data_IF_523837574631
#
_entry.id   IF_523837574631
#
_cell.length_a   1.000
_cell.length_b   1.000
_cell.length_c   1.000
_cell.angle_alpha   90.00
_cell.angle_beta   90.00
_cell.angle_gamma   90.00
#
_symmetry.space_group_name_H-M   'P 1'
#
loop_
_entity.id
_entity.type
_entity.pdbx_description
1 polymer ?
#
# COMPACT_ATOMS: atom_id res chain seq x y z
N UNK A 1 10.59 37.25 45.41
CA UNK A 1 9.40 36.78 45.80
C UNK A 1 8.77 35.90 44.07
N UNK A 2 8.40 36.92 43.48
CA UNK A 2 7.67 37.02 42.15
C UNK A 2 8.20 36.19 40.97
N UNK A 3 9.57 36.26 40.74
CA UNK A 3 10.21 35.60 39.69
C UNK A 3 10.40 34.26 40.04
N UNK A 4 10.53 33.65 41.40
CA UNK A 4 10.98 31.95 42.27
C UNK A 4 9.15 31.26 41.65
N UNK A 5 8.23 32.09 41.89
CA UNK A 5 7.12 31.39 41.23
C UNK A 5 7.06 31.24 40.07
N UNK A 6 7.27 31.87 38.77
CA UNK A 6 7.18 31.60 37.53
C UNK A 6 7.96 30.55 36.87
N UNK A 7 9.35 29.94 37.67
CA UNK A 7 9.75 28.93 37.71
C UNK A 7 9.22 27.35 37.61
N UNK A 8 8.22 27.92 38.78
CA UNK A 8 7.76 26.28 39.02
C UNK A 8 6.68 26.22 38.44
N UNK A 9 6.20 27.47 37.95
CA UNK A 9 4.92 27.52 36.83
C UNK A 9 5.51 26.78 35.61
N UNK A 10 6.79 26.95 34.75
CA UNK A 10 7.12 26.86 33.63
C UNK A 10 7.62 25.25 33.85
N UNK A 11 8.28 24.81 34.84
CA UNK A 11 8.64 23.23 35.01
C UNK A 11 7.36 22.35 34.73
N UNK A 12 6.37 23.27 34.97
CA UNK A 12 4.81 22.09 35.10
C UNK A 12 4.53 21.75 33.92
N UNK A 13 4.78 22.57 33.00
CA UNK A 13 4.17 22.36 31.51
C UNK A 13 4.80 21.71 30.65
N UNK A 14 6.07 21.36 31.16
CA UNK A 14 7.42 20.41 30.33
C UNK A 14 7.06 18.61 30.62
N UNK A 15 6.12 18.37 31.61
CA UNK A 15 6.18 16.89 32.13
C UNK A 15 4.73 16.36 30.76
N UNK A 16 4.41 16.61 29.99
CA UNK A 16 3.25 16.68 29.31
C UNK A 16 4.37 16.12 27.98
N UNK A 17 5.48 15.46 27.52
CA UNK A 17 6.05 14.93 26.83
C UNK A 17 5.66 13.18 27.15
N UNK A 18 4.75 13.06 27.11
CA UNK A 18 4.10 11.66 26.76
C UNK A 18 5.44 10.73 25.68
N UNK A 19 6.26 9.96 26.55
CA UNK A 19 6.79 9.24 25.86
C UNK A 19 5.84 8.13 25.36
N UNK A 20 5.87 8.49 24.22
CA UNK A 20 5.04 6.82 23.65
C UNK A 20 6.39 5.68 23.47
N UNK A 21 6.22 4.75 24.42
CA UNK A 21 6.91 3.92 24.53
C UNK A 21 6.51 3.17 23.26
N UNK A 22 7.41 2.57 22.23
CA UNK A 22 6.92 1.58 20.91
C UNK A 22 6.93 0.10 21.77
N UNK A 23 5.32 0.21 22.29
CA UNK A 23 5.31 -1.53 22.67
C UNK A 23 5.78 -2.13 21.13
N UNK A 24 6.60 -3.22 21.27
CA UNK A 24 6.64 -4.29 20.69
C UNK A 24 5.70 -5.13 20.82
N UNK A 25 4.61 -4.82 20.51
CA UNK A 25 3.21 -4.94 20.31
C UNK A 25 3.48 -6.48 19.04
N UNK A 26 3.87 -7.88 19.65
CA UNK A 26 3.70 -8.93 19.42
C UNK A 26 1.74 -8.76 19.33
N UNK A 27 1.48 -7.87 18.28
CA UNK A 27 0.04 -8.45 18.04
C UNK A 27 -0.06 -9.71 17.79
N UNK A 28 -0.94 -10.26 19.01
CA UNK A 28 -1.57 -11.45 18.75
C UNK A 28 -2.70 -11.07 17.80
N UNK A 29 -2.65 -11.36 16.95
CA UNK A 29 -4.06 -11.89 15.89
C UNK A 29 -4.54 -12.79 16.17
N UNK A 30 -5.75 -12.17 17.08
CA UNK A 30 -7.05 -12.50 17.44
C UNK A 30 -7.59 -13.50 15.52
N UNK A 31 -7.89 -14.35 15.67
CA UNK A 31 -7.85 -15.31 14.36
C UNK A 31 -9.44 -14.66 13.91
N UNK A 32 -9.21 -13.67 13.27
CA UNK A 32 -10.83 -13.07 12.11
C UNK A 32 -9.93 -13.95 11.13
N UNK A 33 -11.04 -14.91 10.91
CA UNK A 33 -11.51 -15.79 9.62
C UNK A 33 -11.50 -15.11 8.80
N UNK A 34 -10.86 -14.35 7.89
CA UNK A 34 -11.10 -13.84 6.66
C UNK A 34 -10.23 -15.06 6.19
N UNK A 35 -11.85 -15.45 5.21
CA UNK A 35 -11.97 -16.54 4.54
C UNK A 35 -10.97 -15.96 3.50
N UNK A 36 -10.15 -17.38 2.94
CA UNK A 36 -9.19 -16.80 1.79
C UNK A 36 -9.85 -16.10 0.62
N UNK A 37 -9.97 -14.16 0.67
CA UNK A 37 -10.37 -14.23 -0.38
C UNK A 37 -8.65 -14.55 -1.45
N UNK A 38 -9.52 -14.63 -2.78
CA UNK A 38 -8.34 -15.21 -3.23
C UNK A 38 -7.10 -13.85 -3.29
N UNK A 39 -6.30 -13.78 -3.30
CA UNK A 39 -5.08 -13.19 -2.87
C UNK A 39 -4.67 -12.90 -4.39
N UNK A 40 -5.28 -11.67 -4.84
CA UNK A 40 -5.25 -11.07 -6.65
C UNK A 40 -3.12 -11.39 -6.53
N UNK A 41 -3.21 -11.99 -7.36
CA UNK A 41 -0.92 -12.15 -7.90
C UNK A 41 -0.92 -12.04 -9.30
N UNK A 42 -0.31 -11.28 -8.76
CA UNK A 42 0.63 -9.81 -9.96
C UNK A 42 1.96 -10.46 -10.00
N UNK A 43 2.00 -10.73 -11.27
CA UNK A 43 3.67 -11.59 -11.96
C UNK A 43 3.91 -10.82 -13.25
N UNK A 44 5.23 -10.04 -13.11
CA UNK A 44 5.74 -8.96 -14.10
C UNK A 44 6.94 -10.13 -14.83
N UNK A 45 6.32 -10.46 -16.06
CA UNK A 45 7.83 -10.99 -17.18
C UNK A 45 8.24 -9.98 -18.06
N UNK A 46 9.90 -10.38 -18.08
CA UNK A 46 10.94 -9.56 -18.80
C UNK A 46 10.69 -8.92 -20.16
N UNK A 47 9.22 -9.56 -20.84
CA UNK A 47 8.90 -8.58 -21.78
C UNK A 47 7.70 -7.74 -21.43
N UNK A 48 7.63 -7.25 -20.77
CA UNK A 48 6.95 -6.03 -20.23
C UNK A 48 5.18 -6.93 -20.17
N UNK A 49 5.48 -8.22 -19.63
CA UNK A 49 3.87 -8.51 -19.69
C UNK A 49 3.49 -8.98 -18.32
N UNK A 50 2.60 -8.38 -17.69
CA UNK A 50 1.85 -8.72 -16.69
C UNK A 50 0.87 -10.05 -16.53
N UNK A 51 1.06 -11.22 -15.62
CA UNK A 51 -0.13 -11.85 -15.46
C UNK A 51 -0.65 -11.39 -14.57
N UNK A 52 -1.74 -11.57 -14.37
CA UNK A 52 -2.89 -11.33 -13.42
C UNK A 52 -3.42 -12.54 -12.72
N UNK A 53 -3.56 -12.93 -11.94
CA UNK A 53 -4.51 -14.27 -11.66
C UNK A 53 -5.53 -14.02 -10.38
N UNK A 54 -5.85 -14.20 -10.32
CA UNK A 54 -7.51 -14.74 -9.14
C UNK A 54 -8.37 -12.62 -9.11
N UNK A 55 -8.13 -12.90 -10.47
CA UNK A 55 -8.35 -11.39 -10.50
C UNK A 55 -10.31 -11.33 -10.43
N UNK A 56 -11.37 -11.08 -10.47
CA UNK A 56 -12.91 -11.02 -10.97
C UNK A 56 -12.86 -10.52 -12.36
N UNK A 57 -13.90 -11.55 -13.26
CA UNK A 57 -14.06 -10.86 -14.58
C UNK A 57 -14.86 -9.80 -14.80
N UNK A 58 -13.89 -9.17 -15.64
CA UNK A 58 -14.90 -7.63 -15.99
C UNK A 58 -14.27 -6.65 -14.76
N UNK A 59 -13.25 -7.68 -14.24
CA UNK A 59 -12.29 -5.89 -13.24
C UNK A 59 -11.76 -5.29 -14.07
N UNK A 60 -11.43 -3.79 -13.55
CA UNK A 60 -10.26 -2.97 -14.44
C UNK A 60 -9.33 -2.65 -13.88
N UNK A 61 -8.11 -3.00 -14.46
CA UNK A 61 -6.05 -2.91 -13.90
C UNK A 61 -6.36 -1.49 -13.72
N UNK A 62 -5.92 -0.54 -13.38
CA UNK A 62 -5.13 0.96 -13.35
C UNK A 62 -3.94 0.60 -13.26
N UNK A 63 -3.65 1.32 -14.63
CA UNK A 63 -1.59 1.39 -14.12
C UNK A 63 -1.48 3.14 -14.15
N UNK A 64 -0.32 3.50 -12.99
CA UNK A 64 -0.31 4.75 -12.30
C UNK A 64 1.49 4.57 -12.66
N UNK A 65 1.56 5.82 -12.84
CA UNK A 65 3.52 6.06 -12.99
C UNK A 65 3.95 6.34 -11.52
N UNK A 66 4.82 6.43 -10.76
CA UNK A 66 5.24 6.33 -9.45
C UNK A 66 4.76 7.30 -8.49
N UNK A 67 4.63 8.72 -9.74
CA UNK A 67 4.40 10.03 -9.03
C UNK A 67 2.36 10.02 -8.39
N UNK A 68 1.96 9.07 -9.07
CA UNK A 68 0.10 8.60 -9.19
C UNK A 68 -0.41 9.22 -9.87
N UNK A 69 -0.03 9.56 -11.05
CA UNK A 69 -0.81 9.42 -12.41
C UNK A 69 -1.34 8.64 -13.24
N UNK A 70 -2.45 8.53 -13.56
CA UNK A 70 -2.95 7.51 -14.39
C UNK A 70 -2.72 7.89 -15.54
N UNK A 71 -1.88 6.43 -15.99
CA UNK A 71 -1.32 6.77 -17.51
C UNK A 71 -2.58 5.45 -18.49
N UNK A 72 -3.11 4.63 -17.69
CA UNK A 72 -4.16 3.90 -18.38
C UNK A 72 -4.81 2.43 -17.64
N UNK A 73 -5.85 1.81 -18.15
CA UNK A 73 -6.67 1.13 -17.76
C UNK A 73 -7.30 -0.33 -18.64
N UNK A 74 -6.87 -0.90 -17.99
CA UNK A 74 -7.56 -2.45 -18.80
C UNK A 74 -8.26 -2.85 -18.29
N UNK A 75 -8.89 -3.48 -19.08
CA UNK A 75 -10.34 -4.42 -19.16
C UNK A 75 -9.48 -5.93 -18.86
N UNK A 76 -9.73 -6.71 -17.53
CA UNK A 76 -9.68 -8.20 -17.48
C UNK A 76 -10.73 -8.89 -17.32
N UNK A 77 -10.69 -10.04 -18.66
CA UNK A 77 -11.90 -10.30 -18.51
C UNK A 77 -11.88 -12.00 -17.94
N UNK A 78 -11.20 -12.08 -17.52
CA UNK A 78 -10.83 -13.76 -16.64
C UNK A 78 -9.92 -13.95 -15.48
N UNK A 79 -10.05 -14.88 -15.24
CA UNK A 79 -9.56 -14.99 -13.39
C UNK A 79 -8.07 -14.93 -13.95
N UNK A 80 -7.67 -15.88 -15.19
CA UNK A 80 -5.98 -15.63 -15.11
C UNK A 80 -5.84 -15.07 -16.29
N UNK A 81 -5.20 -13.88 -15.99
CA UNK A 81 -5.01 -13.59 -17.93
C UNK A 81 -3.58 -12.67 -17.91
N UNK A 82 -2.79 -12.66 -19.02
CA UNK A 82 -1.28 -12.44 -19.15
C UNK A 82 -1.49 -10.78 -20.13
N UNK A 83 -1.26 -9.98 -19.52
CA UNK A 83 -1.65 -8.61 -20.82
C UNK A 83 -0.45 -7.87 -20.96
N UNK A 84 -0.23 -7.28 -22.13
CA UNK A 84 1.00 -6.89 -22.50
C UNK A 84 1.01 -5.32 -21.93
N UNK A 85 1.82 -4.86 -21.33
CA UNK A 85 2.07 -3.68 -21.01
C UNK A 85 2.61 -2.28 -21.46
N UNK A 86 2.74 -1.60 -22.51
CA UNK A 86 3.68 -1.17 -23.49
C UNK A 86 4.12 0.46 -22.51
N UNK A 87 4.82 -0.12 -21.55
CA UNK A 87 5.34 0.52 -20.16
C UNK A 87 6.67 0.97 -20.42
N UNK A 88 7.44 2.42 -20.56
CA UNK A 88 8.77 1.92 -20.59
C UNK A 88 9.54 1.93 -19.47
N UNK A 89 10.69 1.56 -19.11
CA UNK A 89 11.28 0.90 -17.80
C UNK A 89 11.20 1.87 -16.70
N UNK A 90 10.98 1.68 -15.69
CA UNK A 90 10.78 2.29 -14.47
C UNK A 90 9.82 1.66 -13.08
N UNK A 91 9.33 2.52 -12.56
CA UNK A 91 8.35 2.15 -11.78
C UNK A 91 7.37 2.53 -11.58
N UNK A 92 6.19 1.56 -11.08
CA UNK A 92 4.85 1.69 -11.30
C UNK A 92 3.91 0.96 -10.30
N UNK A 93 2.55 2.01 -10.32
CA UNK A 93 1.73 1.34 -8.95
C UNK A 93 0.24 0.53 -10.39
N UNK A 94 0.04 -0.61 -10.01
CA UNK A 94 -1.00 -1.55 -10.43
C UNK A 94 -2.09 -1.76 -9.37
N UNK A 95 -3.49 -1.13 -9.68
CA UNK A 95 -4.22 -1.21 -9.08
C UNK A 95 -5.60 -1.89 -9.16
N UNK A 96 -6.07 -3.02 -9.13
CA UNK A 96 -7.40 -3.99 -9.45
C UNK A 96 -8.43 -3.83 -8.20
N UNK A 97 -9.24 -3.03 -7.97
CA UNK A 97 -10.24 -2.98 -7.16
C UNK A 97 -9.52 -2.58 -6.13
N UNK A 98 -9.18 -3.08 -5.00
CA UNK A 98 -9.21 -2.32 -3.51
C UNK A 98 -7.43 -2.81 -3.36
N UNK A 99 -7.04 -3.75 -4.16
CA UNK A 99 -5.48 -4.56 -4.30
C UNK A 99 -4.74 -3.44 -5.18
N UNK A 100 -3.42 -2.63 -4.33
CA UNK A 100 -2.52 -1.98 -4.64
C UNK A 100 -1.34 -2.74 -5.37
N UNK A 101 -0.21 -3.03 -6.09
CA UNK A 101 0.86 -2.85 -6.19
C UNK A 101 2.37 -1.92 -6.70
N UNK A 102 3.22 -1.70 -6.09
CA UNK A 102 4.11 -1.49 -7.20
C UNK A 102 4.81 -2.71 -7.79
N UNK A 103 5.60 -2.21 -8.79
CA UNK A 103 5.58 -2.91 -10.24
C UNK A 103 6.79 -2.16 -10.71
N UNK A 104 8.07 -3.01 -11.04
CA UNK A 104 9.20 -2.79 -11.68
C UNK A 104 9.00 -3.09 -13.16
N UNK A 105 8.99 -2.34 -14.10
CA UNK A 105 9.37 -3.13 -15.67
C UNK A 105 10.75 -2.70 -15.55
N UNK A 106 11.63 -3.47 -16.14
CA UNK A 106 13.23 -3.62 -16.19
C UNK A 106 13.33 -3.46 -17.44
#
# INVERSE_FOLDING_TARGET
MRKLLYCFFFLLTFSSQSVAWAQDGRKQETAQKEQPSSTIVLTVSAENRVRVQNAEPGSQMEVYNIVGVKLTTIRIDSTDVTVQVNLPKGYYIFKIGNVVRKVVIK
#
